data_IF_448270318817
#
_entry.id   IF_448270318817
#
_cell.length_a   1.000
_cell.length_b   1.000
_cell.length_c   1.000
_cell.angle_alpha   90.00
_cell.angle_beta   90.00
_cell.angle_gamma   90.00
#
_symmetry.space_group_name_H-M   'P 1'
#
loop_
_entity.id
_entity.type
_entity.pdbx_description
1 polymer ?
#
# COMPACT_ATOMS: atom_id res chain seq x y z
N UNK A 1 -19.08 27.13 2.71
CA UNK A 1 -19.09 27.32 1.02
C UNK A 1 -17.92 28.72 1.10
N UNK A 2 -17.14 28.26 0.88
CA UNK A 2 -16.10 29.07 -0.29
C UNK A 2 -15.90 29.07 -1.24
N UNK A 3 -16.40 30.13 -2.22
CA UNK A 3 -15.83 29.44 -3.55
C UNK A 3 -14.95 29.54 -3.70
N UNK A 4 -14.13 27.88 -4.30
CA UNK A 4 -12.33 28.55 -4.62
C UNK A 4 -12.52 28.54 -5.96
N UNK A 5 -11.62 29.42 -6.14
CA UNK A 5 -11.13 30.08 -7.80
C UNK A 5 -10.85 28.87 -8.45
N UNK A 6 -11.48 28.24 -9.19
CA UNK A 6 -10.66 27.33 -10.56
C UNK A 6 -9.76 27.58 -10.62
N UNK A 7 -8.48 27.06 -10.01
CA UNK A 7 -6.84 26.96 -10.72
C UNK A 7 -7.40 25.99 -11.76
N UNK A 8 -6.82 26.63 -13.20
CA UNK A 8 -6.53 25.63 -14.07
C UNK A 8 -5.86 24.39 -13.65
N UNK A 9 -6.06 23.29 -13.11
CA UNK A 9 -5.22 22.06 -12.92
C UNK A 9 -4.45 20.92 -14.05
N UNK A 10 -4.74 21.62 -15.35
CA UNK A 10 -4.11 20.79 -16.09
C UNK A 10 -2.96 20.44 -16.05
N UNK A 11 -2.57 19.43 -16.20
CA UNK A 11 -0.72 18.92 -16.29
C UNK A 11 0.14 19.45 -15.06
N UNK A 12 -0.71 19.53 -13.99
CA UNK A 12 0.07 19.58 -13.15
C UNK A 12 0.84 17.99 -12.23
N UNK A 13 2.03 18.32 -12.03
CA UNK A 13 3.18 17.19 -11.81
C UNK A 13 3.69 17.33 -10.48
N UNK A 14 3.71 16.81 -9.34
CA UNK A 14 4.99 17.01 -8.66
C UNK A 14 5.77 15.80 -8.38
N UNK A 15 6.97 16.32 -8.40
CA UNK A 15 7.99 16.05 -8.40
C UNK A 15 8.39 15.17 -6.98
N UNK A 16 9.03 13.85 -6.91
CA UNK A 16 8.86 13.28 -5.66
C UNK A 16 9.90 13.83 -4.50
N UNK A 17 11.01 14.61 -4.68
CA UNK A 17 11.25 15.49 -4.18
C UNK A 17 10.82 16.07 -2.95
N UNK A 18 9.51 17.03 -3.89
CA UNK A 18 8.28 17.57 -3.71
C UNK A 18 7.40 17.46 -2.73
N UNK A 19 7.00 16.27 -2.93
CA UNK A 19 6.19 14.96 -2.12
C UNK A 19 6.96 15.21 -0.96
N UNK A 20 7.71 14.58 -0.75
CA UNK A 20 8.79 14.29 -0.07
C UNK A 20 8.97 15.23 1.29
N UNK A 21 9.40 16.71 0.76
CA UNK A 21 9.60 17.84 1.78
C UNK A 21 7.70 18.02 2.34
N UNK A 22 6.63 17.87 1.34
CA UNK A 22 5.48 18.21 1.90
C UNK A 22 5.65 17.12 3.23
N UNK A 23 5.26 15.79 2.96
CA UNK A 23 4.94 15.13 3.93
C UNK A 23 5.64 15.23 5.03
N UNK A 24 6.57 15.31 5.14
CA UNK A 24 7.46 15.38 6.29
C UNK A 24 7.35 16.46 7.08
N UNK A 25 7.08 17.75 6.42
CA UNK A 25 6.12 18.89 6.94
C UNK A 25 5.02 18.95 7.48
N UNK A 26 4.18 18.03 6.97
CA UNK A 26 2.74 17.77 7.12
C UNK A 26 2.92 17.14 8.65
N UNK A 27 3.68 16.01 8.65
CA UNK A 27 3.25 14.86 9.91
C UNK A 27 2.77 15.58 11.33
N UNK A 28 3.62 16.78 11.50
CA UNK A 28 2.61 17.52 12.63
C UNK A 28 1.26 17.95 13.33
N UNK A 29 1.07 18.11 11.66
CA UNK A 29 -0.55 18.76 11.03
C UNK A 29 -1.35 17.46 10.49
N UNK A 30 -0.87 16.16 10.25
CA UNK A 30 -1.53 15.39 10.00
C UNK A 30 -2.60 14.70 10.92
N UNK A 31 -3.74 14.23 11.41
CA UNK A 31 -4.55 13.05 12.09
C UNK A 31 -4.84 12.09 11.58
N UNK A 32 -5.57 11.03 12.11
CA UNK A 32 -6.34 9.96 11.45
C UNK A 32 -7.31 9.29 12.22
N UNK A 33 -8.38 9.63 12.02
CA UNK A 33 -9.27 8.78 12.76
C UNK A 33 -9.51 7.37 12.74
N UNK A 34 -10.24 6.41 13.91
CA UNK A 34 -10.71 5.02 13.47
C UNK A 34 -11.26 4.02 12.52
N UNK A 35 -11.39 5.40 11.50
CA UNK A 35 -12.23 4.45 10.23
C UNK A 35 -10.59 4.73 9.02
N UNK A 36 -9.42 5.24 9.48
CA UNK A 36 -8.12 6.01 8.56
C UNK A 36 -8.37 6.89 7.84
N UNK A 37 -9.30 7.66 7.57
CA UNK A 37 -9.25 8.58 7.28
C UNK A 37 -8.35 9.55 7.95
N UNK A 38 -7.93 10.00 6.39
CA UNK A 38 -6.47 11.52 7.04
C UNK A 38 -7.28 12.63 6.95
N UNK A 39 -6.88 13.30 8.18
CA UNK A 39 -6.99 14.86 7.92
C UNK A 39 -5.49 16.04 8.24
N UNK A 40 -5.81 16.74 7.44
CA UNK A 40 -4.23 17.60 7.41
C UNK A 40 -5.05 18.91 7.85
N UNK A 41 -4.44 19.89 8.82
CA UNK A 41 -4.82 20.67 9.02
C UNK A 41 -3.60 21.80 8.26
N UNK A 42 -4.54 22.24 7.14
CA UNK A 42 -3.89 22.97 6.26
C UNK A 42 -3.90 24.64 6.89
N UNK A 43 -4.89 24.88 7.67
CA UNK A 43 -4.79 26.40 8.58
C UNK A 43 -3.50 26.28 9.54
N UNK A 44 -3.30 24.98 10.62
CA UNK A 44 -2.08 25.17 11.78
C UNK A 44 -0.98 24.90 10.69
N UNK A 45 -0.82 24.48 9.53
CA UNK A 45 0.24 24.08 9.10
C UNK A 45 0.29 25.74 8.14
N UNK A 46 0.03 26.85 8.23
CA UNK A 46 -0.02 28.06 7.81
C UNK A 46 1.77 28.83 8.52
N UNK A 47 2.44 29.34 7.72
CA UNK A 47 3.64 29.75 7.68
C UNK A 47 4.84 28.43 8.27
N UNK A 48 4.62 27.36 8.43
CA UNK A 48 5.16 26.42 8.39
C UNK A 48 6.13 25.24 6.86
N UNK A 49 4.53 25.61 6.54
CA UNK A 49 4.74 25.43 4.81
C UNK A 49 4.21 25.94 3.69
N UNK A 50 4.83 26.02 2.85
CA UNK A 50 4.24 26.89 1.25
C UNK A 50 3.31 26.15 0.93
N UNK A 51 3.02 26.89 0.11
CA UNK A 51 1.66 27.01 -0.49
C UNK A 51 1.12 25.62 -1.27
N UNK A 52 2.39 25.66 -2.59
CA UNK A 52 2.38 24.11 -3.15
C UNK A 52 2.66 23.22 -2.08
N UNK A 53 3.34 22.86 -0.93
CA UNK A 53 3.33 21.72 0.08
C UNK A 53 1.84 21.58 0.46
N UNK A 54 1.14 22.92 1.12
CA UNK A 54 -0.11 22.78 1.56
C UNK A 54 -0.94 21.91 0.50
N UNK A 55 -0.99 22.01 -1.18
CA UNK A 55 -1.78 21.34 -1.85
C UNK A 55 -1.81 20.33 -2.32
N UNK A 56 0.08 19.79 -2.30
CA UNK A 56 -0.05 18.62 -2.08
C UNK A 56 -0.28 17.35 -1.28
N UNK A 57 -0.44 18.16 0.11
CA UNK A 57 -1.38 17.17 1.12
C UNK A 57 -2.49 17.19 1.21
N UNK A 58 -3.19 18.82 0.39
CA UNK A 58 -4.69 18.34 -0.19
C UNK A 58 -5.23 17.02 -0.94
N UNK A 59 -4.46 17.65 -1.96
CA UNK A 59 -4.41 16.80 -2.84
C UNK A 59 -4.61 15.21 -2.43
N UNK A 60 -3.28 14.64 -1.65
CA UNK A 60 -3.55 13.55 -1.26
C UNK A 60 -4.32 12.94 -0.15
N UNK A 61 -4.55 13.66 0.82
CA UNK A 61 -5.62 13.23 1.33
C UNK A 61 -7.21 13.28 0.80
N UNK A 62 -6.91 13.99 -0.07
CA UNK A 62 -8.18 13.89 -1.13
C UNK A 62 -8.49 12.22 -1.78
N UNK A 63 -7.33 11.92 -2.85
CA UNK A 63 -6.94 10.53 -3.11
C UNK A 63 -7.12 9.53 -2.11
N UNK A 64 -6.18 9.47 -1.36
CA UNK A 64 -6.60 8.14 0.13
C UNK A 64 -7.49 8.05 0.52
N UNK A 65 -8.06 9.39 1.32
CA UNK A 65 -9.36 9.01 1.47
C UNK A 65 -10.63 8.50 0.62
N UNK A 66 -10.43 8.89 -0.96
CA UNK A 66 -11.13 8.84 -1.49
C UNK A 66 -11.35 6.87 -1.65
N UNK A 67 -9.24 6.46 -2.15
CA UNK A 67 -9.61 5.27 -1.74
C UNK A 67 -9.87 4.64 -0.42
N UNK A 68 -9.43 4.70 0.52
CA UNK A 68 -10.47 4.38 1.85
C UNK A 68 -11.39 4.07 2.09
N UNK A 69 -12.22 5.12 1.65
CA UNK A 69 -13.54 4.96 1.63
C UNK A 69 -14.50 4.19 0.52
N UNK A 70 -13.75 3.79 -0.74
CA UNK A 70 -14.22 3.07 -1.97
C UNK A 70 -13.86 1.28 -1.54
N UNK A 71 -12.87 0.81 -0.65
CA UNK A 71 -12.20 -0.18 -0.35
C UNK A 71 -13.19 -0.52 1.14
N UNK A 72 -13.78 0.33 2.02
CA UNK A 72 -15.02 0.28 2.86
C UNK A 72 -16.37 -0.64 2.56
N UNK A 73 -16.76 0.44 1.42
CA UNK A 73 -17.93 0.22 0.89
C UNK A 73 -18.19 -1.06 -0.01
N UNK A 74 -17.37 -0.90 -0.75
CA UNK A 74 -17.21 -2.57 -1.58
C UNK A 74 -15.91 -3.13 -1.39
N UNK A 75 -15.40 -4.09 -0.30
CA UNK A 75 -14.36 -4.60 0.00
C UNK A 75 -14.37 -5.83 -0.76
N UNK A 76 -14.87 -6.68 -1.77
CA UNK A 76 -14.86 -7.20 -3.04
C UNK A 76 -14.52 -6.91 -4.16
N UNK A 77 -14.34 -5.06 -3.89
CA UNK A 77 -13.83 -4.50 -5.60
C UNK A 77 -12.79 -4.09 -5.35
N UNK A 78 -11.76 -4.11 -6.29
CA UNK A 78 -10.34 -3.05 -6.25
C UNK A 78 -11.12 -1.39 -6.54
N UNK A 79 -10.20 -0.53 -5.68
CA UNK A 79 -10.35 0.78 -5.64
C UNK A 79 -9.74 0.93 -7.14
N UNK A 80 -10.65 1.92 -7.62
CA UNK A 80 -10.24 3.15 -8.69
C UNK A 80 -10.00 4.36 -7.89
N UNK A 81 -8.49 4.99 -8.54
CA UNK A 81 -8.10 6.22 -7.77
C UNK A 81 -8.68 7.30 -9.35
N UNK A 82 -8.79 8.36 -8.57
CA UNK A 82 -9.27 9.59 -9.73
C UNK A 82 -7.83 9.81 -10.29
N UNK A 83 -8.24 9.49 -11.63
CA UNK A 83 -7.09 9.96 -13.05
C UNK A 83 -6.59 11.05 -12.68
N UNK A 84 -6.90 11.82 -12.39
CA UNK A 84 -6.44 13.31 -12.42
C UNK A 84 -5.74 13.84 -11.51
N UNK A 85 -6.44 13.30 -10.06
CA UNK A 85 -5.68 13.29 -8.61
C UNK A 85 -4.29 11.99 -8.84
N UNK A 86 -4.49 11.26 -8.90
CA UNK A 86 -3.29 10.32 -9.28
C UNK A 86 -2.21 10.87 -10.03
N UNK A 87 -2.75 11.39 -11.55
CA UNK A 87 -1.64 12.12 -12.71
C UNK A 87 -0.98 12.88 -12.05
N UNK A 88 -1.32 14.06 -10.89
CA UNK A 88 -0.69 14.78 -10.29
C UNK A 88 0.52 14.26 -9.25
N UNK A 89 0.48 12.66 -8.85
CA UNK A 89 1.50 12.00 -8.04
C UNK A 89 2.41 11.06 -8.75
N UNK A 90 1.32 10.99 -10.41
CA UNK A 90 2.40 9.97 -11.42
C UNK A 90 3.98 9.75 -11.35
N UNK A 91 4.32 11.05 -11.54
CA UNK A 91 6.11 10.83 -11.35
C UNK A 91 6.44 10.26 -10.20
N UNK A 92 5.79 10.13 -8.88
CA UNK A 92 6.30 9.12 -7.48
C UNK A 92 5.76 8.10 -8.12
N UNK A 93 4.65 7.18 -8.44
CA UNK A 93 4.31 5.92 -8.92
C UNK A 93 5.23 5.62 -10.15
N UNK A 94 5.54 6.69 -11.21
CA UNK A 94 7.15 5.81 -11.67
C UNK A 94 8.15 5.36 -11.21
N UNK A 95 8.50 6.05 -10.52
CA UNK A 95 9.84 5.77 -9.61
C UNK A 95 9.43 4.61 -8.27
N UNK A 96 8.01 4.17 -8.11
CA UNK A 96 7.69 3.13 -7.66
C UNK A 96 8.05 2.31 -8.37
N UNK A 97 7.73 2.30 -9.62
CA UNK A 97 7.38 1.08 -10.44
C UNK A 97 8.67 0.82 -11.45
N UNK A 98 9.51 2.19 -11.85
CA UNK A 98 10.83 2.23 -12.67
C UNK A 98 11.87 1.49 -11.74
N UNK A 99 12.11 1.66 -10.33
CA UNK A 99 12.63 1.07 -9.98
C UNK A 99 12.69 -0.26 -9.90
N UNK A 100 11.85 -0.79 -9.53
CA UNK A 100 11.66 -2.42 -9.95
C UNK A 100 12.03 -3.26 -11.40
N UNK A 101 12.54 -2.62 -12.30
CA UNK A 101 12.46 -2.86 -13.51
C UNK A 101 14.52 -3.06 -13.39
N UNK A 102 15.12 -2.74 -12.44
CA UNK A 102 16.39 -3.14 -12.22
C UNK A 102 17.01 -3.83 -11.35
N UNK A 103 17.11 -5.18 -11.81
CA UNK A 103 17.58 -6.12 -10.81
C UNK A 103 16.64 -6.72 -9.73
N UNK A 104 15.90 -7.36 -9.36
CA UNK A 104 15.57 -8.90 -8.88
C UNK A 104 15.63 -8.99 -7.58
N UNK A 105 16.07 -7.89 -6.47
CA UNK A 105 16.00 -8.32 -5.03
C UNK A 105 16.28 -6.43 -4.44
N UNK A 106 15.37 -5.73 -4.24
CA UNK A 106 15.79 -4.67 -3.89
C UNK A 106 14.54 -3.65 -2.80
N UNK A 107 13.16 -4.53 -3.15
CA UNK A 107 11.94 -3.74 -3.83
C UNK A 107 10.74 -3.31 -3.05
N UNK A 108 10.98 -3.49 -1.14
CA UNK A 108 9.85 -3.19 -0.41
C UNK A 108 9.52 -1.64 0.36
N UNK A 109 10.57 -1.02 -0.54
CA UNK A 109 10.28 0.43 -0.02
C UNK A 109 10.73 1.23 -1.11
N UNK A 110 10.06 1.73 -2.03
CA UNK A 110 10.26 2.81 -2.98
C UNK A 110 11.41 3.92 -1.90
N UNK A 111 12.85 4.00 -2.74
CA UNK A 111 13.45 5.10 -1.86
C UNK A 111 12.65 6.34 -2.12
N UNK A 112 11.66 6.72 -2.40
CA UNK A 112 11.03 7.52 -2.24
C UNK A 112 10.09 8.02 -0.91
N UNK A 113 10.01 6.91 -0.30
CA UNK A 113 9.28 7.45 1.26
C UNK A 113 9.56 7.16 2.71
N UNK A 114 10.43 6.14 2.45
CA UNK A 114 10.71 6.08 4.04
C UNK A 114 12.08 7.34 4.72
N UNK A 115 11.54 8.05 5.35
CA UNK A 115 12.36 9.71 4.94
C UNK A 115 12.55 9.73 6.58
N UNK A 116 12.46 8.73 7.44
CA UNK A 116 12.82 8.19 8.47
C UNK A 116 13.06 6.88 8.61
N UNK A 117 13.46 6.09 10.26
CA UNK A 117 13.28 4.69 9.84
C UNK A 117 11.98 4.71 10.68
N UNK A 118 10.82 4.29 9.85
CA UNK A 118 9.34 3.84 10.45
C UNK A 118 9.58 2.31 9.67
N UNK A 119 9.38 1.72 10.91
CA UNK A 119 9.27 0.28 11.31
C UNK A 119 10.52 -0.28 10.70
N UNK A 120 11.57 0.32 11.03
CA UNK A 120 12.71 -0.32 10.67
C UNK A 120 13.36 -0.33 9.30
N UNK A 121 12.65 0.29 8.57
CA UNK A 121 12.33 0.62 6.67
C UNK A 121 13.36 1.71 6.25
N UNK A 122 14.42 2.11 6.21
CA UNK A 122 14.61 3.73 4.98
C UNK A 122 15.08 3.19 3.73
N UNK A 123 15.07 4.50 3.24
CA UNK A 123 16.29 4.66 2.16
C UNK A 123 17.56 3.77 2.29
N UNK A 124 17.63 4.18 3.63
CA UNK A 124 19.32 3.70 3.39
C UNK A 124 19.61 2.33 4.30
N UNK A 125 18.08 1.42 4.28
CA UNK A 125 18.04 0.56 5.36
C UNK A 125 17.09 -0.56 4.95
N UNK A 126 16.80 -1.07 3.85
CA UNK A 126 15.18 -1.38 2.99
C UNK A 126 15.34 -2.81 4.14
N UNK A 127 14.18 -3.51 4.33
CA UNK A 127 13.93 -4.80 4.62
C UNK A 127 14.62 -5.69 3.85
N UNK A 128 14.86 -6.81 4.20
CA UNK A 128 14.92 -8.33 3.58
C UNK A 128 14.27 -8.81 2.41
N UNK A 129 14.53 -8.84 1.40
CA UNK A 129 13.38 -10.12 1.07
C UNK A 129 13.54 -11.41 1.27
N UNK A 130 12.15 -12.12 1.17
CA UNK A 130 12.06 -13.44 1.50
C UNK A 130 11.78 -13.97 0.65
N UNK A 131 12.23 -15.08 0.11
CA UNK A 131 12.14 -15.97 -1.05
C UNK A 131 11.07 -16.99 -0.82
N UNK A 132 9.66 -16.58 -1.91
CA UNK A 132 8.70 -17.77 -1.48
C UNK A 132 9.53 -19.06 -1.15
N UNK A 133 8.31 -20.02 -0.26
CA UNK A 133 8.77 -21.25 -0.06
C UNK A 133 7.64 -22.69 0.00
N UNK A 134 8.08 -23.39 -0.15
CA UNK A 134 6.65 -24.51 -0.51
C UNK A 134 6.73 -24.79 0.92
N UNK A 135 5.80 -25.10 1.70
CA UNK A 135 5.61 -25.35 3.31
C UNK A 135 4.56 -26.18 3.05
N UNK A 136 3.56 -26.99 2.14
CA UNK A 136 2.63 -27.98 2.33
C UNK A 136 2.06 -28.23 0.76
N UNK A 137 1.45 -29.78 0.66
CA UNK A 137 0.95 -29.85 -0.54
C UNK A 137 -0.53 -30.52 -0.19
N UNK A 138 -1.67 -30.18 -0.29
CA UNK A 138 -3.24 -30.49 0.14
C UNK A 138 -3.45 -31.55 -1.35
N UNK A 139 -4.10 -32.50 -1.21
CA UNK A 139 -5.11 -33.46 -1.91
C UNK A 139 -6.24 -32.18 -2.37
N UNK A 140 -7.21 -30.97 -1.69
CA UNK A 140 -7.88 -30.82 -1.77
C UNK A 140 -7.60 -29.29 -1.51
N UNK A 141 -8.04 -28.53 -2.01
CA UNK A 141 -8.82 -26.57 -1.26
C UNK A 141 -9.07 -26.86 -0.66
N UNK A 142 -9.83 -27.37 -0.07
CA UNK A 142 -10.47 -27.00 1.52
C UNK A 142 -9.84 -27.64 2.79
N UNK A 143 -8.86 -28.35 2.20
CA UNK A 143 -7.85 -29.02 3.45
C UNK A 143 -6.85 -28.08 3.99
N UNK A 144 -6.55 -27.48 2.13
CA UNK A 144 -5.61 -26.44 2.14
C UNK A 144 -5.51 -24.92 2.76
N UNK A 145 -7.52 -24.85 2.67
CA UNK A 145 -7.54 -23.47 3.76
C UNK A 145 -8.07 -23.86 4.93
N UNK A 146 -8.54 -24.63 5.17
CA UNK A 146 -8.33 -25.10 6.68
C UNK A 146 -7.70 -25.60 7.59
N UNK A 147 -6.19 -26.27 7.11
CA UNK A 147 -5.04 -26.12 7.33
C UNK A 147 -4.17 -24.54 7.84
N UNK A 148 -3.94 -23.61 6.84
CA UNK A 148 -4.13 -22.50 6.70
C UNK A 148 -4.61 -21.53 7.88
N UNK A 149 -6.33 -21.51 7.84
CA UNK A 149 -6.60 -20.97 8.87
C UNK A 149 -6.83 -21.36 10.04
N UNK A 150 -6.80 -22.78 10.82
CA UNK A 150 -6.50 -22.95 11.69
C UNK A 150 -4.99 -22.74 12.55
N UNK A 151 -3.80 -21.97 11.65
CA UNK A 151 -2.80 -21.47 12.01
C UNK A 151 -2.76 -20.10 12.50
N UNK A 152 -4.31 -19.79 12.54
CA UNK A 152 -3.92 -18.02 12.90
C UNK A 152 -4.04 -16.99 11.43
N UNK A 153 -3.97 -17.27 10.36
CA UNK A 153 -4.18 -16.74 9.41
C UNK A 153 -5.58 -16.14 8.44
N UNK A 154 -6.01 -15.21 7.94
CA UNK A 154 -6.82 -14.69 7.43
C UNK A 154 -7.32 -14.71 6.05
N UNK A 155 -8.05 -14.78 5.12
CA UNK A 155 -7.96 -14.99 3.84
C UNK A 155 -8.03 -12.85 3.52
N UNK A 156 -7.16 -12.85 2.89
CA UNK A 156 -6.28 -11.38 2.50
C UNK A 156 -7.40 -10.65 1.80
N UNK A 157 -7.70 -9.66 2.04
CA UNK A 157 -9.27 -8.61 1.59
C UNK A 157 -9.23 -8.55 -0.08
N UNK A 158 -9.99 -8.97 -0.62
CA UNK A 158 -10.32 -8.77 -2.26
C UNK A 158 -9.42 -7.84 -3.15
N UNK A 159 -9.54 -6.49 -2.56
CA UNK A 159 -8.82 -5.52 -3.17
C UNK A 159 -7.43 -5.29 -2.73
N UNK A 160 -6.74 -6.25 -2.21
CA UNK A 160 -5.64 -6.06 -1.58
C UNK A 160 -5.08 -7.80 -1.85
N UNK A 161 -5.79 -8.68 -3.14
CA UNK A 161 -5.23 -10.13 -3.15
C UNK A 161 -5.46 -10.15 -4.51
N UNK A 162 -5.16 -11.51 -5.21
CA UNK A 162 -5.19 -11.48 -7.06
C UNK A 162 -6.65 -12.07 -6.83
N UNK A 163 -7.72 -11.84 -5.84
CA UNK A 163 -9.00 -12.57 -5.74
C UNK A 163 -9.92 -11.93 -7.18
N UNK A 164 -9.63 -10.71 -7.66
CA UNK A 164 -10.02 -10.07 -8.37
C UNK A 164 -9.68 -10.18 -9.87
N UNK A 165 -8.85 -11.01 -9.90
CA UNK A 165 -8.09 -11.40 -10.96
C UNK A 165 -8.82 -12.93 -11.66
N UNK A 166 -10.38 -13.61 -10.68
CA UNK A 166 -10.74 -14.70 -10.97
C UNK A 166 -10.15 -16.36 -11.40
N UNK A 167 -8.65 -16.20 -10.27
CA UNK A 167 -7.68 -17.22 -10.65
C UNK A 167 -8.02 -18.06 -9.32
N UNK A 168 -7.44 -19.26 -9.73
CA UNK A 168 -7.60 -19.95 -8.45
C UNK A 168 -6.44 -20.32 -7.28
N UNK A 169 -6.60 -19.07 -7.14
CA UNK A 169 -5.18 -18.88 -5.85
C UNK A 169 -6.26 -18.12 -4.46
N UNK A 170 -5.55 -18.78 -3.37
CA UNK A 170 -6.65 -18.00 -2.03
C UNK A 170 -4.74 -17.24 -1.35
N UNK A 171 -5.30 -16.22 -1.38
CA UNK A 171 -3.99 -15.41 -0.57
C UNK A 171 -4.45 -15.36 0.94
N UNK A 172 -3.50 -15.47 1.94
CA UNK A 172 -3.56 -15.81 3.54
C UNK A 172 -2.47 -14.85 3.69
N UNK A 173 -2.83 -14.27 5.25
CA UNK A 173 -2.20 -13.57 5.63
C UNK A 173 -2.37 -13.96 7.14
N UNK A 174 -1.13 -13.80 8.11
CA UNK A 174 -0.55 -13.63 9.27
C UNK A 174 -0.66 -12.04 9.89
N UNK A 175 -1.02 -11.15 10.86
CA UNK A 175 -0.09 -9.93 10.82
C UNK A 175 1.12 -10.36 11.74
N UNK A 176 2.02 -9.71 11.42
CA UNK A 176 3.84 -9.83 12.03
C UNK A 176 3.74 -8.44 12.85
N UNK A 177 4.67 -8.61 14.25
CA UNK A 177 5.65 -7.16 14.60
C UNK A 177 6.74 -7.29 14.31
N UNK A 178 7.24 -6.79 12.96
CA UNK A 178 8.63 -6.54 12.79
C UNK A 178 9.03 -5.66 12.19
N UNK A 179 10.67 -5.59 12.65
CA UNK A 179 11.07 -4.43 12.38
C UNK A 179 10.63 -2.79 13.55
N UNK A 180 10.10 -3.53 14.28
CA UNK A 180 9.47 -2.45 15.75
C UNK A 180 8.15 -1.58 15.01
N UNK A 181 7.89 -2.20 14.06
CA UNK A 181 6.27 -2.12 13.81
C UNK A 181 5.37 -2.81 14.59
N UNK A 182 4.15 -2.14 14.86
CA UNK A 182 3.42 -2.49 15.86
C UNK A 182 1.85 -2.34 15.58
N UNK A 183 2.05 -2.64 14.06
CA UNK A 183 0.48 -1.94 13.38
C UNK A 183 0.17 -2.80 12.37
N UNK A 184 0.21 -4.00 12.48
CA UNK A 184 -0.43 -5.16 11.51
C UNK A 184 0.31 -4.22 10.46
N UNK A 185 1.39 -3.69 10.12
CA UNK A 185 1.74 -3.41 8.68
C UNK A 185 3.06 -4.17 8.06
N UNK A 186 3.21 -5.53 8.53
CA UNK A 186 3.71 -6.72 8.31
C UNK A 186 2.73 -8.32 8.12
N UNK A 187 2.87 -8.98 7.21
CA UNK A 187 2.78 -10.40 7.63
C UNK A 187 3.38 -11.08 7.07
N UNK A 188 2.93 -12.30 7.39
CA UNK A 188 3.40 -13.77 6.94
C UNK A 188 2.22 -13.98 5.87
N UNK A 189 2.93 -14.36 4.56
CA UNK A 189 1.88 -14.42 3.48
C UNK A 189 2.06 -16.38 3.39
N UNK A 190 0.85 -16.78 3.16
CA UNK A 190 0.57 -17.71 2.36
C UNK A 190 -0.16 -17.82 1.40
N UNK A 191 0.56 -18.31 0.04
CA UNK A 191 -0.27 -17.99 -1.11
C UNK A 191 -0.81 -19.78 -1.26
N UNK A 192 -2.03 -19.87 -1.82
CA UNK A 192 -2.86 -21.48 -1.93
C UNK A 192 -3.01 -21.57 -3.35
N UNK A 193 -2.06 -22.31 -4.31
CA UNK A 193 -2.15 -22.27 -5.61
C UNK A 193 -2.63 -23.81 -5.98
N UNK A 194 -3.56 -23.26 -6.72
CA UNK A 194 -4.05 -24.74 -7.36
C UNK A 194 -2.95 -25.32 -8.46
N UNK A 195 -2.58 -26.89 -8.52
CA UNK A 195 -2.16 -27.50 -9.73
C UNK A 195 -2.19 -28.57 -10.24
N UNK A 196 -1.67 -29.24 -11.68
CA UNK A 196 -2.35 -30.60 -11.77
C UNK A 196 -2.36 -31.86 -10.24
N UNK A 197 -1.83 -31.33 -9.51
CA UNK A 197 -1.42 -32.54 -8.63
C UNK A 197 -2.19 -32.17 -7.24
N UNK A 198 -2.82 -31.11 -7.12
CA UNK A 198 -3.99 -30.70 -5.99
C UNK A 198 -3.14 -29.36 -5.54
N UNK A 199 -2.97 -28.91 -4.45
CA UNK A 199 -2.90 -27.55 -3.63
C UNK A 199 -1.80 -27.38 -2.99
N UNK A 200 -0.91 -26.34 -3.75
CA UNK A 200 0.38 -26.22 -3.16
C UNK A 200 0.37 -24.73 -2.03
N UNK A 201 0.99 -24.63 -1.56
CA UNK A 201 1.15 -23.64 -0.23
C UNK A 201 2.56 -23.04 -0.66
N UNK A 202 2.60 -21.81 -0.32
CA UNK A 202 3.75 -21.24 -0.62
C UNK A 202 3.88 -19.91 0.34
N UNK A 203 5.04 -20.11 1.24
CA UNK A 203 5.30 -18.97 2.64
C UNK A 203 6.26 -18.14 2.12
N UNK A 204 5.93 -16.64 2.14
CA UNK A 204 6.32 -16.21 2.43
C UNK A 204 6.51 -15.33 3.41
N UNK A 205 7.45 -14.78 4.38
CA UNK A 205 7.31 -14.44 5.80
C UNK A 205 7.45 -12.79 5.82
N UNK A 206 7.31 -11.96 6.80
CA UNK A 206 7.60 -10.38 6.94
C UNK A 206 7.57 -9.86 5.57
N UNK A 207 6.57 -9.78 4.83
CA UNK A 207 6.51 -8.72 3.87
C UNK A 207 5.04 -7.43 4.30
N UNK A 208 5.33 -6.26 3.38
CA UNK A 208 4.33 -5.43 3.64
C UNK A 208 3.03 -6.01 3.60
N UNK A 209 2.48 -5.28 4.72
CA UNK A 209 1.18 -5.77 4.38
C UNK A 209 0.15 -4.87 3.26
N UNK A 210 -0.72 -5.93 2.11
CA UNK A 210 -0.98 -4.81 0.53
C UNK A 210 -2.04 -4.53 1.85
N UNK A 211 -3.28 -4.98 2.70
CA UNK A 211 -4.30 -4.31 3.11
C UNK A 211 -4.27 -3.02 3.63
N UNK A 212 -4.23 -2.33 2.87
CA UNK A 212 -3.59 -0.67 2.85
C UNK A 212 -4.71 0.13 3.98
N UNK A 213 -5.53 -0.69 4.60
CA UNK A 213 -6.25 -0.33 5.79
C UNK A 213 -5.84 -0.75 7.03
N UNK A 214 -4.19 -0.84 6.71
CA UNK A 214 -3.72 -1.39 8.37
C UNK A 214 -2.82 -0.40 8.90
N UNK A 215 -2.43 0.71 7.65
CA UNK A 215 -1.39 1.67 8.07
C UNK A 215 -2.09 2.56 8.34
N UNK A 216 -1.75 2.86 10.01
CA UNK A 216 -2.37 3.93 10.87
C UNK A 216 -1.02 4.98 11.00
N UNK A 217 -1.17 5.91 11.65
CA UNK A 217 -0.15 7.02 11.75
C UNK A 217 1.30 6.68 12.82
N UNK A 218 2.43 6.62 12.71
CA UNK A 218 2.81 8.28 11.34
C UNK A 218 3.31 7.06 10.33
N UNK A 219 3.14 5.91 9.85
CA UNK A 219 3.14 5.19 9.09
C UNK A 219 1.61 5.81 7.61
N UNK A 220 1.16 6.33 8.24
CA UNK A 220 -0.16 6.74 7.53
C UNK A 220 -0.03 6.80 5.60
N UNK A 221 1.64 7.59 5.58
CA UNK A 221 2.08 7.46 3.96
C UNK A 221 2.26 5.84 3.10
N UNK A 222 2.72 5.12 3.87
CA UNK A 222 2.50 3.72 3.23
C UNK A 222 1.64 3.04 2.55
N UNK A 223 0.35 3.84 2.92
CA UNK A 223 -0.95 3.43 2.07
C UNK A 223 -1.00 3.73 0.80
N UNK A 224 -0.36 5.18 0.34
CA UNK A 224 0.03 5.20 -0.97
C UNK A 224 1.20 4.37 -1.89
N UNK A 225 2.20 3.75 -1.23
CA UNK A 225 3.00 3.06 -1.46
C UNK A 225 1.81 1.70 -1.59
N UNK A 226 1.14 1.43 -1.12
CA UNK A 226 0.37 0.14 -1.41
C UNK A 226 -0.51 0.10 -2.32
N UNK A 227 -0.89 1.19 -2.31
CA UNK A 227 -1.97 1.64 -3.26
C UNK A 227 -1.28 1.18 -5.06
N UNK A 228 -0.15 2.40 -5.56
CA UNK A 228 0.21 2.36 -6.47
C UNK A 228 0.76 1.01 -6.98
N UNK A 229 1.37 0.41 -5.71
CA UNK A 229 1.95 -1.00 -5.99
C UNK A 229 0.32 -2.25 -6.35
N UNK A 230 -0.45 -2.01 -5.28
CA UNK A 230 -1.59 -3.41 -5.98
C UNK A 230 -2.81 -2.57 -6.18
N UNK A 231 -3.22 -1.71 -6.45
CA UNK A 231 -4.33 -0.87 -7.03
C UNK A 231 -4.11 -0.78 -8.45
N UNK A 232 -2.45 -0.04 -8.64
CA UNK A 232 -2.52 0.61 -10.42
C UNK A 232 -1.50 -0.47 -11.17
N UNK A 233 -0.38 -1.33 -10.32
CA UNK A 233 0.45 -1.73 -10.79
C UNK A 233 0.09 -2.79 -11.70
N UNK A 234 -1.15 -3.62 -11.01
CA UNK A 234 -1.61 -4.76 -11.18
C UNK A 234 -2.95 -5.43 -12.25
N UNK A 235 -2.93 -4.38 -13.40
CA UNK A 235 -3.37 -4.76 -14.70
C UNK A 235 -2.42 -5.69 -15.30
N UNK A 236 -1.49 -6.22 -15.51
CA UNK A 236 -0.48 -7.33 -15.94
C UNK A 236 0.14 -8.60 -15.06
N UNK A 237 -0.90 -9.97 -15.36
CA UNK A 237 -1.00 -10.80 -14.13
C UNK A 237 0.05 -11.59 -14.51
N UNK A 238 1.50 -11.06 -14.68
CA UNK A 238 2.85 -11.65 -15.44
C UNK A 238 4.00 -11.54 -13.97
N UNK A 239 3.50 -10.87 -13.32
CA UNK A 239 4.67 -10.48 -12.20
C UNK A 239 4.31 -10.92 -10.55
N UNK A 240 3.75 -12.11 -10.57
CA UNK A 240 3.05 -12.86 -9.53
C UNK A 240 4.07 -13.94 -9.37
#
# INVERSE_FOLDING_TARGET
MLASAAIDDTGIKYEPSEIKDAFTKADPYVTQDEKLIIYFDADAAKGAMTERQVRIMEDFVLLQNDLVQQARENPDAKPVPDEGLRDRFSKLGDQIRDKDLQAGAYWMLPPAFAWTDVCGGSFDNHHPEYVRKVVGRYDTKQEAVAFVTGQGYHEVAAYASLHYLNVDIVDTARFTNEYNCTDDSFRDQIVINGEEEGWVLEEQIKEPNPEFLVYIHPAWWWTFYVIEWHVVEHDDPVYW
#
